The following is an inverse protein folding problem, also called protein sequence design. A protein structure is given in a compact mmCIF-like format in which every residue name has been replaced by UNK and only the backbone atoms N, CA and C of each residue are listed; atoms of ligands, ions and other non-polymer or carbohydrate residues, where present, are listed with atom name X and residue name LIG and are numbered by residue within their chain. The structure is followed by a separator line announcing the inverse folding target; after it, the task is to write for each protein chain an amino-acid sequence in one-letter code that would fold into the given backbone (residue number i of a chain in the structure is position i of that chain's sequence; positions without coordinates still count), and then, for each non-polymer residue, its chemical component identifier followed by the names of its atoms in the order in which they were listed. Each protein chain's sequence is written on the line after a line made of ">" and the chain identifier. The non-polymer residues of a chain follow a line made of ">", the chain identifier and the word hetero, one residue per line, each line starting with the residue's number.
data_IF_570097072659
#
_entry.id   IF_570097072659
#
_cell.length_a   1.000
_cell.length_b   1.000
_cell.length_c   1.000
_cell.angle_alpha   90.00
_cell.angle_beta   90.00
_cell.angle_gamma   90.00
#
_symmetry.space_group_name_H-M   'P 1'
#
loop_
_entity.id
_entity.type
_entity.pdbx_description
1 polymer ?
#
# COMPACT_ATOMS: atom_id res chain seq x y z
N UNK A 1 19.02 -14.88 11.34
CA UNK A 1 19.63 -13.80 11.37
C UNK A 1 20.01 -13.15 10.41
N UNK A 2 20.30 -13.35 9.06
CA UNK A 2 20.59 -12.52 8.50
C UNK A 2 19.21 -11.91 7.53
N UNK A 3 17.74 -11.91 8.00
CA UNK A 3 16.50 -11.48 7.61
C UNK A 3 16.35 -10.25 8.55
N UNK A 4 16.66 -10.42 10.11
CA UNK A 4 16.73 -9.61 11.61
C UNK A 4 17.79 -8.40 11.17
N UNK A 5 18.90 -8.54 10.08
CA UNK A 5 20.01 -8.01 10.07
C UNK A 5 19.37 -6.96 8.84
N UNK A 6 18.68 -6.85 7.82
CA UNK A 6 18.08 -6.63 6.72
C UNK A 6 16.66 -5.94 7.11
N UNK A 7 16.26 -6.02 8.22
CA UNK A 7 15.02 -5.45 8.26
C UNK A 7 15.67 -4.02 9.52
N UNK A 8 16.64 -4.67 10.04
CA UNK A 8 17.03 -3.36 11.07
C UNK A 8 17.87 -2.41 9.84
N UNK A 9 18.66 -2.63 8.83
CA UNK A 9 18.99 -2.03 8.00
C UNK A 9 18.63 -1.01 7.12
N UNK A 10 17.52 -1.67 7.01
CA UNK A 10 16.09 -0.84 5.73
C UNK A 10 15.78 -0.41 6.66
N UNK A 11 15.46 -0.30 7.90
CA UNK A 11 14.31 0.44 8.70
C UNK A 11 15.29 1.82 9.21
N UNK A 12 17.02 1.59 9.81
CA UNK A 12 17.69 2.83 10.02
C UNK A 12 17.69 3.74 8.63
N UNK A 13 17.64 2.94 7.20
CA UNK A 13 17.71 3.60 5.87
C UNK A 13 16.70 4.20 5.96
N UNK A 14 15.44 3.90 6.24
CA UNK A 14 14.21 4.83 5.80
C UNK A 14 13.87 5.81 7.04
N UNK A 15 14.57 6.05 8.18
CA UNK A 15 14.53 6.71 9.17
C UNK A 15 15.37 7.45 8.59
N UNK A 16 16.92 7.75 8.34
CA UNK A 16 17.36 8.34 7.64
C UNK A 16 17.33 9.31 6.68
N UNK A 17 17.00 8.49 5.99
CA UNK A 17 16.35 9.31 4.21
C UNK A 17 15.44 9.72 3.89
N UNK A 18 14.36 9.41 4.92
CA UNK A 18 12.23 10.10 4.50
C UNK A 18 12.65 10.70 6.13
N UNK A 19 11.26 11.67 6.44
CA UNK A 19 10.63 12.19 7.34
C UNK A 19 10.33 11.13 8.56
N UNK A 20 10.12 10.02 8.28
CA UNK A 20 10.07 8.94 9.28
C UNK A 20 10.86 9.29 10.90
N UNK A 21 11.81 9.94 10.67
CA UNK A 21 12.48 10.42 12.20
C UNK A 21 12.09 11.70 12.80
N UNK A 22 10.52 12.01 11.95
CA UNK A 22 10.09 13.59 12.57
C UNK A 22 9.05 12.87 13.51
N UNK A 23 9.08 11.81 13.40
CA UNK A 23 8.22 10.95 14.88
C UNK A 23 8.95 10.73 16.04
N UNK A 24 10.15 11.08 16.02
CA UNK A 24 11.29 11.23 17.22
C UNK A 24 11.19 12.18 18.19
N UNK A 25 10.61 13.28 17.53
CA UNK A 25 10.08 14.83 17.76
C UNK A 25 8.73 14.73 18.83
N UNK A 26 7.78 13.28 18.44
CA UNK A 26 7.00 13.77 19.00
C UNK A 26 6.58 14.29 20.71
N UNK A 27 7.67 13.38 21.29
CA UNK A 27 8.04 13.60 23.03
C UNK A 27 7.78 15.40 23.27
N UNK A 28 8.64 15.95 22.05
CA UNK A 28 8.69 17.37 22.33
C UNK A 28 7.73 18.10 21.95
N UNK A 29 6.49 17.94 21.00
CA UNK A 29 5.38 18.17 20.78
C UNK A 29 4.52 17.91 21.68
N UNK A 30 4.58 16.71 22.64
CA UNK A 30 3.58 16.64 23.99
C UNK A 30 4.17 17.36 24.97
N UNK A 31 5.26 17.83 24.88
CA UNK A 31 5.81 18.35 26.01
C UNK A 31 5.52 20.36 25.67
N UNK A 32 5.32 20.29 24.84
CA UNK A 32 5.03 22.00 24.40
C UNK A 32 3.18 22.02 24.40
N UNK A 33 2.81 21.02 24.10
CA UNK A 33 1.72 20.99 24.56
C UNK A 33 1.15 20.99 25.61
N UNK A 34 1.39 20.71 26.90
CA UNK A 34 1.23 20.94 28.23
C UNK A 34 1.64 21.79 28.25
N UNK A 35 2.80 22.40 28.18
CA UNK A 35 3.02 24.10 28.75
C UNK A 35 1.68 24.93 28.46
N UNK A 36 1.49 24.66 26.93
CA UNK A 36 -0.01 26.11 26.75
C UNK A 36 -1.01 25.05 27.27
N UNK A 37 -1.14 24.04 27.29
CA UNK A 37 -2.23 23.34 28.16
C UNK A 37 -1.93 23.86 29.90
N UNK A 38 -1.43 23.89 30.67
CA UNK A 38 -1.24 24.72 31.95
C UNK A 38 -1.48 26.47 32.02
N UNK A 39 -1.00 26.69 31.05
CA UNK A 39 -1.16 28.29 30.74
C UNK A 39 -2.80 28.84 30.37
N UNK A 40 -3.45 27.31 29.03
CA UNK A 40 -4.58 27.61 28.72
C UNK A 40 -5.36 26.36 28.93
N UNK A 41 -5.86 26.42 30.12
CA UNK A 41 -6.90 24.83 30.49
C UNK A 41 -7.98 24.78 29.15
N UNK A 42 -8.55 25.60 28.55
CA UNK A 42 -9.23 25.81 27.60
C UNK A 42 -8.82 25.29 25.78
N UNK A 43 -7.34 24.95 26.23
CA UNK A 43 -7.23 24.90 24.84
C UNK A 43 -7.08 23.79 24.49
N UNK A 44 -7.52 23.29 22.91
CA UNK A 44 -7.74 22.07 22.55
C UNK A 44 -6.00 21.74 21.63
N UNK A 45 -6.08 20.51 22.03
CA UNK A 45 -4.86 20.18 20.82
C UNK A 45 -4.84 20.14 19.67
N UNK A 46 -6.66 20.35 19.01
CA UNK A 46 -6.48 20.79 17.77
C UNK A 46 -6.00 22.64 17.44
N UNK A 47 -6.59 22.87 18.49
CA UNK A 47 -5.97 24.78 19.07
C UNK A 47 -4.92 25.08 18.72
N UNK A 48 -4.29 24.15 19.27
CA UNK A 48 -2.76 24.54 19.57
C UNK A 48 -2.16 24.44 18.11
N UNK A 49 -2.73 22.69 17.10
CA UNK A 49 -1.90 22.42 16.16
C UNK A 49 -2.03 23.56 15.25
N UNK A 50 -3.39 24.02 15.29
CA UNK A 50 -3.76 25.63 14.27
C UNK A 50 -2.39 26.57 14.72
N UNK A 51 -2.58 27.05 16.13
CA UNK A 51 -1.54 28.27 16.23
C UNK A 51 0.13 28.17 15.71
N UNK A 52 1.02 26.49 15.51
CA UNK A 52 1.89 26.32 15.45
C UNK A 52 1.87 25.86 14.06
N UNK A 53 1.13 25.40 13.44
CA UNK A 53 1.19 25.10 11.91
C UNK A 53 0.46 25.50 10.82
N UNK A 54 -0.79 26.19 11.17
CA UNK A 54 -1.38 27.03 10.02
C UNK A 54 -1.14 28.17 9.45
N UNK A 55 -0.82 29.06 11.08
CA UNK A 55 -0.23 30.40 10.65
C UNK A 55 0.80 30.65 11.95
N UNK A 56 1.91 30.13 12.02
CA UNK A 56 3.17 30.50 12.45
C UNK A 56 3.84 32.04 13.19
N UNK A 57 3.43 32.22 14.27
CA UNK A 57 4.07 33.52 14.53
C UNK A 57 5.45 33.38 14.54
N UNK A 58 6.16 34.43 14.33
CA UNK A 58 7.45 34.62 15.37
C UNK A 58 7.34 35.36 16.68
N UNK A 59 7.50 34.74 17.49
CA UNK A 59 7.00 35.24 19.35
C UNK A 59 8.34 34.26 19.64
N UNK A 60 8.66 34.68 20.95
CA UNK A 60 9.10 34.14 22.32
C UNK A 60 9.39 32.44 22.12
N UNK A 61 8.78 31.53 21.34
CA UNK A 61 8.42 30.40 21.66
C UNK A 61 9.26 29.97 20.02
N UNK A 62 9.27 31.19 19.44
CA UNK A 62 9.55 30.80 17.61
C UNK A 62 10.97 29.74 17.58
N UNK A 63 11.99 29.41 18.77
CA UNK A 63 12.67 28.66 18.78
C UNK A 63 12.33 27.01 19.27
N UNK A 64 11.96 26.89 20.25
CA UNK A 64 11.01 26.00 20.37
C UNK A 64 10.06 25.69 19.52
N UNK A 65 9.36 26.04 18.63
CA UNK A 65 8.24 25.93 17.62
C UNK A 65 9.39 24.98 16.33
N UNK A 66 10.18 25.77 16.38
CA UNK A 66 11.40 25.09 15.17
C UNK A 66 11.94 24.29 15.69
N UNK A 67 11.72 22.94 16.40
CA UNK A 67 11.93 22.02 17.18
C UNK A 67 10.88 20.85 17.34
N UNK A 68 9.77 21.60 16.76
CA UNK A 68 8.36 20.40 16.49
C UNK A 68 8.45 19.46 15.40
N UNK A 69 8.10 18.76 15.33
CA UNK A 69 7.86 17.91 14.11
C UNK A 69 7.66 18.53 13.39
N UNK A 70 7.94 18.13 11.70
CA UNK A 70 7.31 18.59 10.48
C UNK A 70 7.34 20.20 10.39
N UNK A 71 7.96 21.03 11.33
CA UNK A 71 8.04 22.44 10.87
C UNK A 71 9.25 22.78 10.26
N UNK A 72 10.07 22.07 10.27
CA UNK A 72 11.59 22.17 9.79
C UNK A 72 11.74 20.79 9.31
N UNK A 73 12.11 20.92 7.69
CA UNK A 73 12.46 20.03 7.01
C UNK A 73 13.73 19.82 6.52
N UNK A 74 14.56 18.74 6.81
CA UNK A 74 16.09 18.55 6.49
C UNK A 74 16.20 18.40 5.05
N UNK A 75 16.73 18.76 3.95
CA UNK A 75 17.14 18.16 2.63
C UNK A 75 17.73 17.03 2.85
N UNK A 76 16.84 16.17 2.36
CA UNK A 76 17.38 14.95 2.44
C UNK A 76 18.19 14.40 0.94
N UNK A 77 18.49 13.36 0.92
CA UNK A 77 19.45 12.64 -0.63
C UNK A 77 18.05 12.32 -1.40
N UNK A 78 17.59 12.95 -2.35
CA UNK A 78 16.65 12.92 -3.06
C UNK A 78 17.72 11.79 -4.19
N UNK A 79 17.46 10.61 -4.07
CA UNK A 79 18.10 9.68 -5.38
C UNK A 79 17.01 9.72 -6.25
N UNK A 80 16.93 9.77 -7.67
CA UNK A 80 15.91 9.44 -8.34
C UNK A 80 16.43 8.46 -9.53
N UNK A 81 16.10 7.34 -8.99
CA UNK A 81 16.37 6.19 -9.75
C UNK A 81 15.73 6.20 -11.72
N UNK A 82 16.00 6.57 -12.39
CA UNK A 82 15.30 6.54 -14.02
C UNK A 82 15.72 5.31 -14.55
N UNK A 83 14.93 4.74 -15.08
CA UNK A 83 15.55 3.63 -15.76
C UNK A 83 16.57 3.96 -17.27
N UNK A 84 17.61 3.35 -17.82
CA UNK A 84 18.39 3.86 -18.13
C UNK A 84 17.76 3.81 -19.78
N UNK A 85 16.81 3.21 -20.50
CA UNK A 85 15.79 3.15 -21.33
C UNK A 85 14.49 3.19 -21.10
N UNK A 86 13.86 4.19 -21.88
CA UNK A 86 12.15 4.03 -22.14
C UNK A 86 11.33 2.31 -21.48
N UNK A 87 10.60 2.52 -20.19
CA UNK A 87 10.05 1.64 -20.13
C UNK A 87 8.47 1.48 -20.37
N UNK A 88 7.77 0.62 -21.49
CA UNK A 88 6.95 0.81 -22.23
C UNK A 88 5.63 -0.18 -20.83
N UNK A 89 4.79 0.58 -20.81
CA UNK A 89 3.91 -0.02 -20.21
C UNK A 89 2.81 -0.68 -20.93
N UNK A 90 3.08 -1.85 -21.36
CA UNK A 90 2.26 -2.69 -22.17
C UNK A 90 0.48 -3.07 -21.09
N UNK A 91 -0.10 -2.40 -21.06
CA UNK A 91 -1.32 -2.79 -20.08
C UNK A 91 -1.75 -3.97 -21.16
N UNK A 92 -1.59 -5.52 -20.60
CA UNK A 92 -2.03 -6.43 -21.64
C UNK A 92 -3.46 -6.29 -21.49
N UNK A 93 -4.35 -5.79 -22.02
CA UNK A 93 -5.88 -6.66 -22.14
C UNK A 93 -5.93 -7.76 -22.24
N UNK A 94 -6.07 -8.33 -20.85
CA UNK A 94 -6.45 -9.45 -20.68
C UNK A 94 -7.04 -10.06 -22.00
N UNK A 95 -6.68 -10.98 -22.30
CA UNK A 95 -7.24 -11.46 -23.66
C UNK A 95 -8.93 -12.35 -22.77
N UNK A 96 -9.83 -11.72 -23.48
CA UNK A 96 -11.10 -12.21 -23.31
C UNK A 96 -10.97 -13.59 -23.68
N UNK A 97 -10.49 -14.40 -22.90
CA UNK A 97 -11.17 -15.91 -23.55
C UNK A 97 -12.62 -15.73 -23.78
N UNK A 98 -12.40 -16.09 -25.16
CA UNK A 98 -14.24 -16.34 -25.33
C UNK A 98 -15.17 -16.92 -24.64
N UNK A 99 -16.19 -16.51 -23.91
CA UNK A 99 -16.24 -17.19 -22.73
C UNK A 99 -17.61 -18.08 -23.82
N UNK A 100 -17.07 -19.53 -23.84
CA UNK A 100 -17.54 -20.63 -24.52
C UNK A 100 -18.92 -20.95 -23.40
N UNK A 101 -20.04 -20.29 -23.50
CA UNK A 101 -21.14 -20.71 -23.42
C UNK A 101 -21.48 -22.15 -23.79
N UNK A 102 -20.38 -22.93 -22.60
CA UNK A 102 -21.06 -24.12 -22.46
C UNK A 102 -22.55 -24.18 -22.72
N UNK A 103 -23.88 -24.67 -24.07
CA UNK A 103 -24.97 -24.96 -23.46
C UNK A 103 -24.43 -26.53 -22.51
N UNK A 104 -25.25 -26.29 -21.90
CA UNK A 104 -25.12 -27.34 -20.37
C UNK A 104 -26.57 -28.19 -21.04
N UNK A 105 -26.19 -28.93 -21.75
CA UNK A 105 -27.07 -30.16 -22.12
C UNK A 105 -27.37 -30.91 -21.04
N UNK A 106 -28.63 -30.63 -20.13
CA UNK A 106 -29.02 -31.63 -19.15
C UNK A 106 -30.02 -32.47 -19.87
N UNK A 107 -29.68 -33.61 -19.85
CA UNK A 107 -30.05 -34.66 -19.48
C UNK A 107 -29.14 -36.22 -19.89
N UNK A 108 -28.50 -36.59 -18.89
CA UNK A 108 -27.89 -37.95 -18.75
C UNK A 108 -28.94 -39.22 -18.43
N UNK A 109 -29.48 -39.66 -19.43
CA UNK A 109 -30.41 -40.71 -19.43
C UNK A 109 -29.67 -42.03 -18.81
N UNK A 110 -30.52 -42.49 -17.44
CA UNK A 110 -30.06 -43.56 -16.98
C UNK A 110 -29.71 -44.71 -18.41
N UNK A 111 -30.35 -45.06 -19.29
CA UNK A 111 -30.65 -46.14 -20.31
C UNK A 111 -29.48 -46.10 -20.85
N UNK A 112 -28.48 -45.11 -21.09
CA UNK A 112 -27.17 -45.34 -21.98
C UNK A 112 -26.07 -46.14 -21.52
N UNK A 113 -26.51 -47.26 -21.44
CA UNK A 113 -25.19 -48.21 -21.45
C UNK A 113 -24.47 -48.94 -23.13
N UNK A 114 -23.10 -48.02 -22.53
CA UNK A 114 -22.17 -47.97 -23.72
C UNK A 114 -22.41 -49.82 -24.55
N UNK A 115 -22.36 -50.88 -23.59
CA UNK A 115 -22.46 -52.14 -24.16
C UNK A 115 -22.94 -52.37 -24.74
N UNK A 116 -24.30 -51.96 -25.14
CA UNK A 116 -25.61 -52.91 -25.73
C UNK A 116 -25.08 -52.26 -27.96
N UNK A 117 -24.24 -51.09 -27.55
CA UNK A 117 -23.66 -50.72 -28.66
C UNK A 117 -22.87 -51.89 -29.95
N UNK A 118 -22.36 -52.97 -28.80
CA UNK A 118 -21.37 -54.33 -29.49
C UNK A 118 -21.90 -55.49 -29.32
N UNK A 119 -23.64 -55.36 -28.58
CA UNK A 119 -24.39 -56.22 -28.97
C UNK A 119 -25.42 -55.87 -30.25
N UNK A 120 -25.46 -55.11 -30.76
CA UNK A 120 -26.47 -54.94 -32.06
C UNK A 120 -25.68 -55.97 -33.12
N UNK A 121 -26.39 -57.02 -33.73
CA UNK A 121 -25.65 -57.67 -34.71
C UNK A 121 -25.79 -56.35 -36.12
N UNK A 122 -24.23 -56.57 -36.23
CA UNK A 122 -23.74 -55.58 -37.79
C UNK A 122 -24.09 -56.48 -39.01
N UNK A 123 -24.37 -56.39 -40.30
CA UNK A 123 -24.20 -57.10 -41.28
C UNK A 123 -23.26 -57.00 -41.68
N UNK A 124 -22.76 -58.38 -42.49
CA UNK A 124 -21.55 -58.67 -42.67
C UNK A 124 -21.23 -57.38 -43.87
N UNK A 125 -19.65 -56.66 -43.47
CA UNK A 125 -19.41 -56.10 -44.94
C UNK A 125 -18.64 -56.85 -45.50
N UNK A 126 -18.81 -56.80 -47.26
CA UNK A 126 -18.90 -57.19 -48.38
C UNK A 126 -17.20 -56.74 -48.43
N UNK A 127 -15.78 -57.65 -48.91
CA UNK A 127 -14.63 -57.56 -48.84
C UNK A 127 -14.41 -56.31 -50.12
#
# INVERSE_FOLDING_TARGET
>A
MKKLISILLLSLYLVSTTELYQFLKIPVLIEHYLEHKQENPKLTIGSFFKIHYDNPVKDSDYTKDQQLPFVSHAAHLIIVCTPATPFTFQLSDKESNPIIKSKQTFYKSIFYNKDILNSIWQPPKSC
#
